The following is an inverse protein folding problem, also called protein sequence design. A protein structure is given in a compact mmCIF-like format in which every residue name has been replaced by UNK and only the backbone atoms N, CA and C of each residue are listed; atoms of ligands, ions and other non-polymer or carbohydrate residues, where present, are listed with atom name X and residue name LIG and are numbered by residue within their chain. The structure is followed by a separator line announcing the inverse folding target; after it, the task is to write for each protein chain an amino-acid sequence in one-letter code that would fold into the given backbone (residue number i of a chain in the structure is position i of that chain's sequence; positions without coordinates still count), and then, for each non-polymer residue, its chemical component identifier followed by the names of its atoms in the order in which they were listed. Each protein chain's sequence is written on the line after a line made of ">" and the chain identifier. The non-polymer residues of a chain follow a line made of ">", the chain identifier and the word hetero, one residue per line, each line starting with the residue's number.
data_IF_476366291121
#
_entry.id   IF_476366291121
#
_cell.length_a   1.000
_cell.length_b   1.000
_cell.length_c   1.000
_cell.angle_alpha   90.00
_cell.angle_beta   90.00
_cell.angle_gamma   90.00
#
_symmetry.space_group_name_H-M   'P 1'
#
loop_
_entity.id
_entity.type
_entity.pdbx_description
1 polymer ?
#
# COMPACT_ATOMS: atom_id res chain seq x y z
N UNK A 1 8.58 -4.61 -21.07
CA UNK A 1 7.31 -5.19 -21.02
C UNK A 1 7.06 -5.39 -22.43
N UNK A 2 6.76 -6.58 -22.70
CA UNK A 2 5.35 -6.40 -24.56
C UNK A 2 3.97 -6.13 -24.44
N UNK A 3 2.88 -5.96 -25.67
CA UNK A 3 2.49 -5.51 -24.93
C UNK A 3 0.93 -6.52 -24.10
N UNK A 4 1.10 -7.99 -24.69
CA UNK A 4 0.57 -8.73 -23.73
C UNK A 4 0.52 -8.90 -22.09
N UNK A 5 1.97 -8.18 -21.71
CA UNK A 5 2.42 -8.27 -20.42
C UNK A 5 1.62 -6.80 -19.98
N UNK A 6 1.20 -5.71 -20.41
CA UNK A 6 0.64 -4.78 -20.19
C UNK A 6 -1.06 -4.84 -20.07
N UNK A 7 -1.43 -5.93 -20.99
CA UNK A 7 -2.53 -6.14 -20.72
C UNK A 7 -2.95 -6.68 -19.30
N UNK A 8 -1.86 -7.54 -18.65
CA UNK A 8 -2.14 -8.11 -17.33
C UNK A 8 -2.25 -7.46 -16.36
N UNK A 9 -2.01 -6.18 -16.14
CA UNK A 9 -2.35 -5.05 -15.48
C UNK A 9 -3.83 -4.90 -14.89
N UNK A 10 -4.05 -4.77 -13.64
CA UNK A 10 -5.28 -4.68 -13.61
C UNK A 10 -5.46 -3.32 -12.98
N UNK A 11 -6.67 -2.61 -13.10
CA UNK A 11 -6.53 -1.00 -12.79
C UNK A 11 -6.44 -0.78 -11.36
N UNK A 12 -6.39 0.47 -11.20
CA UNK A 12 -5.91 0.75 -9.86
C UNK A 12 -7.29 0.44 -9.16
N UNK A 13 -8.46 0.77 -9.49
CA UNK A 13 -9.78 0.35 -8.52
C UNK A 13 -9.29 -0.89 -8.13
N UNK A 14 -9.11 -1.96 -8.36
CA UNK A 14 -9.32 -2.92 -7.98
C UNK A 14 -8.02 -3.22 -6.69
N UNK A 15 -7.31 -2.39 -6.77
CA UNK A 15 -6.41 -2.58 -5.34
C UNK A 15 -7.08 -1.41 -4.42
N UNK A 16 -7.81 -0.04 -4.99
CA UNK A 16 -8.46 0.44 -3.84
C UNK A 16 -9.54 -0.57 -3.17
N UNK A 17 -10.57 -1.55 -3.98
CA UNK A 17 -11.08 -2.25 -2.77
C UNK A 17 -10.84 -2.86 -1.74
N UNK A 18 -9.29 -3.50 -2.36
CA UNK A 18 -8.91 -3.97 -1.15
C UNK A 18 -8.14 -2.81 0.45
N UNK A 19 -8.11 -1.96 -0.19
CA UNK A 19 -7.51 -0.60 0.89
C UNK A 19 -8.80 -0.56 1.30
N UNK A 20 -9.91 -0.53 0.83
CA UNK A 20 -11.32 -0.19 1.58
C UNK A 20 -11.99 -1.21 2.64
N UNK A 21 -11.66 -2.83 2.24
CA UNK A 21 -11.37 -3.20 3.28
C UNK A 21 -10.56 -3.37 4.68
N UNK A 22 -9.91 -2.50 4.00
CA UNK A 22 -8.54 -2.36 5.79
C UNK A 22 -9.14 -1.13 6.51
N UNK A 23 -10.16 -0.11 6.05
CA UNK A 23 -10.92 0.39 6.71
C UNK A 23 -11.08 0.36 8.21
N UNK A 24 -10.41 1.31 9.18
CA UNK A 24 -10.95 1.34 10.70
C UNK A 24 -9.59 0.31 11.27
N UNK A 25 -8.80 -0.50 10.69
CA UNK A 25 -7.82 -1.52 11.00
C UNK A 25 -6.74 -0.90 11.22
N UNK A 26 -5.72 -0.83 12.44
CA UNK A 26 -4.66 -0.77 12.95
C UNK A 26 -3.37 -1.38 12.35
N UNK A 27 -2.39 -0.84 11.63
CA UNK A 27 -0.87 -1.67 11.95
C UNK A 27 0.47 -0.89 12.11
N UNK A 28 1.23 -1.89 12.68
CA UNK A 28 2.29 -1.54 12.79
C UNK A 28 3.06 -1.48 11.28
N UNK A 29 3.52 -0.41 10.94
CA UNK A 29 4.42 -0.58 10.00
C UNK A 29 6.02 -1.15 10.07
N UNK A 30 6.47 -1.63 9.00
CA UNK A 30 7.89 -2.39 8.98
C UNK A 30 9.08 -1.46 9.70
N UNK A 31 9.02 -0.03 9.49
CA UNK A 31 9.97 1.10 9.84
C UNK A 31 9.14 1.28 11.31
N UNK A 32 8.58 0.41 12.59
CA UNK A 32 8.04 0.80 13.45
C UNK A 32 6.96 1.31 13.69
N UNK A 33 6.47 2.55 12.67
CA UNK A 33 5.21 3.34 12.63
C UNK A 33 3.98 3.05 12.33
N UNK A 34 2.94 3.64 13.25
CA UNK A 34 1.46 3.03 13.22
C UNK A 34 0.83 3.64 11.94
N UNK A 35 -0.38 3.12 11.09
CA UNK A 35 -1.02 3.82 10.53
C UNK A 35 -2.76 3.19 10.63
N UNK A 36 -3.46 3.88 10.49
CA UNK A 36 -4.60 3.38 10.71
C UNK A 36 -5.89 3.72 9.26
N UNK A 37 -6.37 2.83 8.77
CA UNK A 37 -6.72 2.87 7.62
C UNK A 37 -8.26 3.62 7.35
N UNK A 38 -8.26 4.42 6.36
CA UNK A 38 -9.45 5.57 6.40
C UNK A 38 -10.25 6.28 7.34
N UNK A 39 -9.07 6.66 8.44
CA UNK A 39 -9.15 7.98 9.13
C UNK A 39 -8.82 8.76 8.58
N UNK A 40 -9.23 10.46 8.84
CA UNK A 40 -8.79 11.57 8.53
C UNK A 40 -7.20 11.77 8.72
N UNK A 41 -6.81 11.09 9.47
CA UNK A 41 -5.64 11.52 10.22
C UNK A 41 -4.48 10.53 9.94
N UNK A 42 -4.52 9.77 8.65
CA UNK A 42 -4.16 8.63 8.68
C UNK A 42 -2.40 8.59 7.95
N UNK A 43 -1.10 8.72 8.28
CA UNK A 43 -0.08 8.66 7.25
C UNK A 43 -0.54 8.38 6.02
N UNK A 44 0.88 8.59 4.76
CA UNK A 44 0.50 7.86 3.57
C UNK A 44 2.12 6.53 3.76
N UNK A 45 1.69 5.53 2.92
CA UNK A 45 2.45 4.33 3.26
C UNK A 45 2.67 4.40 1.93
N UNK A 46 3.86 3.65 1.74
CA UNK A 46 4.88 3.08 0.71
C UNK A 46 4.77 1.24 0.74
N UNK A 47 4.16 1.07 -0.43
CA UNK A 47 4.54 -0.62 -0.60
C UNK A 47 5.93 -0.82 -1.81
N UNK A 48 6.70 -1.31 -1.10
CA UNK A 48 8.34 -1.81 -1.55
C UNK A 48 7.85 -3.32 -2.58
N UNK A 49 8.08 -3.30 -3.53
CA UNK A 49 7.83 -4.65 -4.36
C UNK A 49 9.06 -5.36 -4.43
N UNK A 50 10.04 -5.85 -3.60
CA UNK A 50 11.03 -5.86 -3.79
C UNK A 50 11.41 -7.76 -3.59
N UNK A 51 11.95 -7.97 -3.46
CA UNK A 51 12.48 -9.40 -2.73
C UNK A 51 11.14 -10.10 -1.53
N UNK A 52 11.44 -9.34 -0.37
CA UNK A 52 10.26 -9.74 0.15
C UNK A 52 9.40 -7.41 0.09
N UNK A 53 7.81 -7.92 -0.05
CA UNK A 53 7.35 -7.08 -0.24
C UNK A 53 7.30 -5.97 1.76
N UNK A 54 7.61 -4.57 1.23
CA UNK A 54 7.69 -4.10 2.44
C UNK A 54 6.10 -3.00 2.57
N UNK A 55 6.02 -2.39 3.58
CA UNK A 55 5.22 -1.64 3.96
C UNK A 55 5.74 -0.01 4.81
N UNK A 56 5.78 0.32 4.65
CA UNK A 56 6.84 1.57 5.39
C UNK A 56 6.18 2.82 5.38
N UNK A 57 6.26 3.71 6.38
CA UNK A 57 5.81 5.30 6.20
C UNK A 57 6.07 5.97 5.03
N UNK A 58 5.40 7.11 4.53
CA UNK A 58 6.39 7.41 2.99
C UNK A 58 7.59 8.63 3.72
N UNK A 59 7.49 9.22 4.95
CA UNK A 59 8.88 9.63 5.51
C UNK A 59 9.97 8.81 6.06
N UNK A 60 9.75 7.29 6.07
CA UNK A 60 10.99 6.47 6.35
C UNK A 60 11.05 6.33 4.76
N UNK A 61 10.29 6.55 3.54
CA UNK A 61 11.23 5.96 2.63
C UNK A 61 12.21 6.64 2.02
N UNK A 62 12.40 7.79 1.80
CA UNK A 62 13.43 9.01 1.68
C UNK A 62 14.96 8.33 2.27
#
# INVERSE_FOLDING_TARGET
>A
MTQEEKNRYQEASALKRIIEQLKGQKFKLDCGHHVTFGHFLGNDITIRNGKQPKIICTLCSY
#
